data_IF_217522994883
#
_entry.id   IF_217522994883
#
_cell.length_a   1.000
_cell.length_b   1.000
_cell.length_c   1.000
_cell.angle_alpha   90.00
_cell.angle_beta   90.00
_cell.angle_gamma   90.00
#
_symmetry.space_group_name_H-M   'P 1'
#
loop_
_entity.id
_entity.type
_entity.pdbx_description
1 polymer ?
#
# COMPACT_ATOMS: atom_id res chain seq x y z
N UNK A 1 -46.02 -31.09 21.95
CA UNK A 1 -46.84 -31.20 20.58
C UNK A 1 -45.83 -30.73 19.73
N UNK A 2 -45.09 -31.75 19.06
CA UNK A 2 -44.48 -32.63 18.22
C UNK A 2 -45.53 -32.04 17.09
N UNK A 3 -44.66 -32.00 16.04
CA UNK A 3 -44.92 -31.84 14.48
C UNK A 3 -43.83 -31.19 13.61
N UNK A 4 -42.93 -31.08 13.48
CA UNK A 4 -42.29 -30.49 12.23
C UNK A 4 -41.07 -31.65 12.16
N UNK A 5 -40.66 -32.52 12.21
CA UNK A 5 -40.01 -33.52 12.18
C UNK A 5 -40.50 -34.42 11.06
N UNK A 6 -39.30 -34.13 10.23
CA UNK A 6 -39.51 -35.10 8.55
C UNK A 6 -39.72 -34.57 7.48
N UNK A 7 -38.94 -33.93 7.19
CA UNK A 7 -38.36 -33.63 5.58
C UNK A 7 -36.64 -33.03 4.98
N UNK A 8 -36.16 -33.60 5.08
CA UNK A 8 -34.93 -33.55 4.67
C UNK A 8 -34.50 -35.43 4.76
N UNK A 9 -34.52 -36.29 3.80
CA UNK A 9 -34.23 -36.84 3.33
C UNK A 9 -34.59 -36.87 1.55
N UNK A 10 -33.79 -37.65 1.13
CA UNK A 10 -33.04 -37.76 -0.16
C UNK A 10 -33.50 -36.51 -1.86
N UNK A 11 -32.08 -36.08 -1.26
CA UNK A 11 -31.29 -35.84 -2.53
C UNK A 11 -29.65 -36.00 -2.91
N UNK A 12 -29.49 -37.60 -2.78
CA UNK A 12 -28.32 -38.24 -3.09
C UNK A 12 -29.03 -38.68 -4.01
N UNK A 13 -28.65 -38.39 -5.13
CA UNK A 13 -28.22 -39.62 -6.59
C UNK A 13 -27.65 -39.05 -7.76
N UNK A 14 -26.73 -39.24 -8.09
CA UNK A 14 -26.43 -39.46 -9.34
C UNK A 14 -26.01 -37.97 -10.05
N UNK A 15 -24.78 -37.98 -10.57
CA UNK A 15 -24.09 -36.83 -11.36
C UNK A 15 -22.39 -37.34 -11.47
N UNK A 16 -21.77 -38.22 -11.76
CA UNK A 16 -20.46 -39.17 -11.90
C UNK A 16 -20.41 -38.30 -13.38
N UNK A 17 -20.07 -37.56 -14.25
CA UNK A 17 -19.03 -37.93 -15.44
C UNK A 17 -18.11 -37.24 -15.82
N UNK A 18 -16.66 -37.63 -15.71
CA UNK A 18 -15.46 -37.28 -16.87
C UNK A 18 -15.67 -35.81 -17.33
N UNK A 19 -14.91 -35.03 -16.59
CA UNK A 19 -14.15 -33.87 -17.66
C UNK A 19 -12.52 -33.56 -17.21
N UNK A 20 -11.76 -34.65 -18.10
CA UNK A 20 -10.60 -34.87 -17.89
C UNK A 20 -10.38 -33.00 -18.82
N UNK A 21 -10.33 -32.15 -18.30
CA UNK A 21 -9.79 -30.99 -18.66
C UNK A 21 -7.57 -31.06 -18.57
N UNK A 22 -7.51 -31.15 -19.72
CA UNK A 22 -6.66 -30.76 -20.24
C UNK A 22 -5.75 -29.64 -19.70
N UNK A 23 -4.77 -29.57 -18.73
CA UNK A 23 -3.54 -28.65 -18.71
C UNK A 23 -2.64 -28.26 -19.92
N UNK A 24 -3.29 -27.26 -20.83
CA UNK A 24 -2.73 -26.75 -21.57
C UNK A 24 -1.45 -25.87 -21.34
N UNK A 25 -0.01 -26.31 -20.71
CA UNK A 25 0.74 -25.88 -20.40
C UNK A 25 1.76 -25.08 -21.31
N UNK A 26 1.12 -23.48 -21.12
CA UNK A 26 1.70 -22.67 -22.58
C UNK A 26 3.00 -22.56 -21.83
N UNK A 27 3.92 -22.34 -22.62
CA UNK A 27 5.38 -22.19 -22.42
C UNK A 27 5.41 -20.72 -21.81
N UNK A 28 5.84 -20.26 -20.38
CA UNK A 28 6.46 -19.37 -19.98
C UNK A 28 7.15 -18.33 -21.12
N UNK A 29 6.62 -17.80 -21.51
CA UNK A 29 7.40 -16.84 -22.70
C UNK A 29 8.34 -15.70 -21.52
N UNK A 30 9.56 -15.93 -21.81
CA UNK A 30 10.52 -15.33 -21.02
C UNK A 30 10.61 -14.02 -21.44
N UNK A 31 10.76 -13.05 -21.03
CA UNK A 31 10.83 -11.45 -21.24
C UNK A 31 12.58 -11.57 -22.34
N UNK A 32 12.41 -11.47 -23.96
CA UNK A 32 13.38 -10.97 -24.17
C UNK A 32 13.75 -9.75 -24.14
N UNK A 33 15.02 -9.63 -23.39
CA UNK A 33 15.58 -8.10 -22.76
C UNK A 33 15.86 -7.81 -24.38
N UNK A 34 15.69 -6.26 -24.50
CA UNK A 34 16.33 -5.85 -25.68
C UNK A 34 17.50 -5.88 -25.47
N UNK A 35 18.33 -6.16 -26.55
CA UNK A 35 19.68 -6.14 -27.43
C UNK A 35 20.36 -4.62 -27.35
N UNK A 36 20.92 -4.16 -26.65
CA UNK A 36 21.27 -2.87 -27.00
C UNK A 36 22.59 -2.82 -27.53
N UNK A 37 22.08 -2.45 -28.71
CA UNK A 37 22.74 -2.37 -30.26
C UNK A 37 23.60 -1.21 -29.68
N UNK A 38 24.90 -1.80 -29.61
CA UNK A 38 26.45 -0.98 -29.22
C UNK A 38 27.03 -0.42 -30.27
N UNK A 39 26.25 0.19 -31.07
CA UNK A 39 26.20 0.59 -32.87
C UNK A 39 26.11 1.76 -32.86
N UNK A 40 26.60 2.84 -31.86
CA UNK A 40 26.70 4.15 -32.23
C UNK A 40 27.50 5.24 -31.08
N UNK A 41 28.86 5.03 -31.30
CA UNK A 41 29.09 5.58 -30.88
C UNK A 41 30.16 6.32 -32.04
N UNK A 42 30.10 7.25 -32.56
CA UNK A 42 30.20 8.25 -33.78
C UNK A 42 30.57 9.82 -33.13
N UNK A 43 31.72 10.15 -32.80
CA UNK A 43 32.39 11.05 -32.74
C UNK A 43 32.05 11.98 -33.30
N UNK A 44 31.03 13.27 -32.69
CA UNK A 44 30.88 14.50 -33.21
C UNK A 44 32.15 15.46 -32.16
N UNK A 45 33.02 15.82 -32.70
CA UNK A 45 33.75 16.82 -32.04
C UNK A 45 33.42 17.96 -32.34
N UNK A 46 32.88 19.20 -31.34
CA UNK A 46 32.75 20.43 -31.06
C UNK A 46 33.22 20.76 -30.18
N UNK A 47 34.38 20.84 -30.21
CA UNK A 47 35.13 22.15 -29.97
C UNK A 47 34.42 23.49 -30.01
N UNK A 48 33.79 23.80 -28.62
CA UNK A 48 33.22 25.09 -28.51
C UNK A 48 33.59 25.23 -26.92
N UNK A 49 34.43 26.10 -26.52
CA UNK A 49 34.52 26.25 -25.12
C UNK A 49 33.10 27.46 -24.87
N UNK A 50 32.12 27.28 -24.71
CA UNK A 50 31.02 28.38 -23.80
C UNK A 50 31.13 27.83 -22.45
N UNK A 51 32.36 28.74 -21.87
CA UNK A 51 31.82 29.01 -19.77
C UNK A 51 30.22 29.32 -19.71
N UNK A 52 29.72 28.00 -19.46
CA UNK A 52 28.10 28.07 -18.99
C UNK A 52 28.39 28.05 -18.10
N UNK A 53 28.38 29.70 -16.93
CA UNK A 53 28.04 29.99 -15.34
C UNK A 53 26.69 28.98 -15.71
N UNK A 54 26.99 27.54 -14.48
CA UNK A 54 26.30 27.28 -13.71
C UNK A 54 24.82 28.17 -13.23
N UNK A 55 23.25 27.86 -13.80
CA UNK A 55 22.01 28.21 -13.39
C UNK A 55 22.86 28.74 -11.88
N UNK A 56 22.20 29.64 -11.18
CA UNK A 56 22.08 29.96 -9.50
C UNK A 56 21.43 28.37 -8.80
N UNK A 57 21.77 27.41 -8.32
CA UNK A 57 21.64 26.41 -7.55
C UNK A 57 20.09 27.02 -6.92
N UNK A 58 18.90 27.13 -6.93
CA UNK A 58 17.52 27.46 -6.52
C UNK A 58 18.11 27.03 -5.12
N UNK A 59 18.43 27.84 -4.19
CA UNK A 59 18.27 27.56 -2.86
C UNK A 59 16.69 26.71 -2.68
N UNK A 60 16.45 25.73 -2.65
CA UNK A 60 15.33 25.20 -2.08
C UNK A 60 15.34 25.94 -0.96
N UNK A 61 13.69 26.67 -0.73
CA UNK A 61 13.70 27.44 1.08
C UNK A 61 13.25 26.24 1.26
N UNK A 62 14.09 25.87 2.68
CA UNK A 62 13.58 24.76 3.37
C UNK A 62 12.03 25.02 4.00
N UNK A 63 11.23 24.04 3.69
CA UNK A 63 10.02 24.87 3.96
C UNK A 63 9.96 24.09 5.31
N UNK A 64 8.77 24.06 6.08
CA UNK A 64 8.90 23.35 7.74
C UNK A 64 9.25 21.51 7.36
N UNK A 65 9.88 21.07 8.39
CA UNK A 65 10.32 19.83 8.00
C UNK A 65 9.16 18.86 8.43
N UNK A 66 9.17 18.15 7.19
CA UNK A 66 7.57 17.30 6.94
C UNK A 66 7.99 15.73 8.00
N UNK A 67 7.30 15.33 8.33
CA UNK A 67 7.29 14.03 8.92
C UNK A 67 5.99 13.06 8.75
N UNK A 68 5.84 11.97 9.07
CA UNK A 68 5.29 11.07 8.73
C UNK A 68 4.81 10.43 10.03
N UNK A 69 2.99 10.55 10.55
CA UNK A 69 2.92 10.12 11.16
C UNK A 69 2.00 8.67 11.09
N UNK A 70 1.51 7.73 11.83
CA UNK A 70 0.33 6.55 11.48
C UNK A 70 -0.21 6.17 12.67
N UNK A 71 -1.85 5.67 12.50
CA UNK A 71 -2.72 5.09 13.75
C UNK A 71 -3.07 4.03 13.04
N UNK A 72 -3.20 2.80 13.66
CA UNK A 72 -4.35 1.71 13.36
C UNK A 72 -5.41 1.69 12.59
N UNK A 73 -5.95 1.34 11.65
CA UNK A 73 -7.13 1.47 11.12
C UNK A 73 -8.46 1.24 12.16
N UNK A 74 -8.18 0.24 12.92
CA UNK A 74 -9.02 -0.72 13.47
C UNK A 74 -9.52 -2.16 13.15
N UNK A 75 -8.95 -2.15 11.77
CA UNK A 75 -9.59 -3.23 10.93
C UNK A 75 -8.82 -4.35 11.44
N UNK A 76 -10.15 -5.82 11.60
CA UNK A 76 -10.08 -7.13 12.43
C UNK A 76 -10.36 -8.24 10.99
N UNK A 77 -9.60 -9.05 11.58
CA UNK A 77 -9.45 -10.06 10.86
C UNK A 77 -10.80 -10.89 10.46
N UNK A 78 -11.26 -11.27 9.59
CA UNK A 78 -13.01 -11.96 9.17
C UNK A 78 -13.93 -10.82 9.64
N UNK A 79 -13.64 -9.68 10.31
CA UNK A 79 -14.75 -8.53 9.98
C UNK A 79 -14.76 -7.85 8.71
N UNK A 80 -15.75 -7.88 8.24
CA UNK A 80 -16.20 -7.03 6.73
C UNK A 80 -16.32 -5.29 7.52
N UNK A 81 -15.83 -4.48 7.05
CA UNK A 81 -16.21 -3.04 7.29
C UNK A 81 -15.18 -2.12 8.31
N UNK A 82 -14.63 -3.08 9.32
CA UNK A 82 -14.60 -2.53 10.65
C UNK A 82 -13.43 -1.93 10.49
N UNK A 83 -12.47 -1.51 9.33
CA UNK A 83 -11.02 -0.64 9.22
C UNK A 83 -12.04 1.24 9.19
N UNK A 84 -11.31 1.79 9.73
CA UNK A 84 -11.73 3.14 9.49
C UNK A 84 -11.06 4.24 8.26
N UNK A 85 -11.67 4.79 7.50
CA UNK A 85 -11.32 5.31 6.55
C UNK A 85 -9.69 6.33 6.68
N UNK A 86 -8.79 7.02 5.54
CA UNK A 86 -8.47 7.77 5.82
C UNK A 86 -8.97 9.26 6.35
N UNK A 87 -9.91 9.67 5.72
CA UNK A 87 -10.76 10.95 5.84
C UNK A 87 -11.64 11.11 7.05
N UNK A 88 -11.76 9.50 7.66
CA UNK A 88 -12.65 9.58 8.87
C UNK A 88 -11.67 10.18 10.03
N UNK A 89 -10.40 9.52 9.95
CA UNK A 89 -9.26 9.38 11.30
C UNK A 89 -8.81 11.11 10.91
N UNK A 90 -8.43 11.42 9.72
CA UNK A 90 -7.88 12.73 9.96
C UNK A 90 -8.78 14.02 10.66
N UNK A 91 -9.82 13.54 10.93
CA UNK A 91 -10.32 14.31 11.96
C UNK A 91 -10.04 14.48 13.18
N UNK A 92 -9.39 13.37 13.68
CA UNK A 92 -8.61 13.16 14.99
C UNK A 92 -7.49 14.29 14.92
N UNK A 93 -6.50 14.59 13.84
CA UNK A 93 -5.77 15.97 13.32
C UNK A 93 -5.98 16.92 13.40
N UNK A 94 -7.33 17.70 13.20
CA UNK A 94 -7.98 18.47 13.56
C UNK A 94 -7.24 19.98 14.45
N UNK A 95 -6.93 21.34 13.36
CA UNK A 95 -5.73 22.03 13.46
C UNK A 95 -4.51 21.45 13.57
N UNK A 96 -4.36 20.25 12.82
CA UNK A 96 -2.12 19.94 12.05
C UNK A 96 -3.05 20.08 10.62
N UNK A 97 -2.16 20.54 10.30
CA UNK A 97 -2.13 20.33 9.10
C UNK A 97 -1.10 18.95 8.21
N UNK A 98 -2.56 18.98 7.47
CA UNK A 98 -1.81 17.78 6.36
C UNK A 98 -1.81 17.40 4.61
N UNK A 99 -0.48 17.15 4.58
CA UNK A 99 0.20 17.62 3.27
C UNK A 99 -0.57 16.02 2.48
N UNK A 100 -0.27 14.75 2.88
CA UNK A 100 -0.05 13.66 2.51
C UNK A 100 -1.11 12.83 3.41
N UNK A 101 -1.63 11.77 3.05
CA UNK A 101 -2.34 10.61 3.53
C UNK A 101 -2.21 9.42 2.79
N UNK A 102 -2.19 8.63 3.22
CA UNK A 102 -1.99 6.95 2.69
C UNK A 102 -2.83 6.21 3.72
N UNK A 103 -3.04 4.87 2.91
CA UNK A 103 -3.69 3.75 3.95
C UNK A 103 -2.49 2.41 3.50
N UNK A 104 -1.95 1.89 3.91
CA UNK A 104 -1.14 0.80 3.87
C UNK A 104 -1.41 -0.51 4.84
N UNK A 105 -0.91 -1.75 4.76
CA UNK A 105 0.06 -2.59 5.56
C UNK A 105 1.33 -1.78 6.24
N UNK A 106 1.16 -1.87 7.65
CA UNK A 106 2.65 -2.16 8.67
C UNK A 106 3.84 -2.27 7.77
N UNK A 107 3.44 -3.12 7.33
CA UNK A 107 5.29 -4.63 6.75
C UNK A 107 5.01 -5.34 8.06
N UNK A 108 4.10 -5.74 8.99
CA UNK A 108 4.54 -7.12 9.99
C UNK A 108 4.18 -7.79 9.82
N UNK A 109 4.28 -8.99 9.47
CA UNK A 109 3.25 -10.28 9.47
C UNK A 109 2.57 -10.23 11.07
N UNK A 110 0.71 -10.95 10.50
CA UNK A 110 0.15 -10.97 11.87
C UNK A 110 -0.63 -11.96 11.42
N UNK A 111 -1.44 -12.62 12.57
CA UNK A 111 -1.15 -14.22 12.90
C UNK A 111 -2.94 -13.87 12.32
N UNK A 112 -3.19 -14.60 11.63
CA UNK A 112 -4.53 -14.86 10.59
C UNK A 112 -5.74 -15.79 11.47
N UNK A 113 -5.96 -15.17 12.54
CA UNK A 113 -7.51 -15.31 13.30
C UNK A 113 -8.22 -14.13 13.25
N UNK A 114 -9.23 -14.85 13.09
CA UNK A 114 -10.47 -14.17 13.16
C UNK A 114 -10.32 -13.02 14.27
N UNK A 115 -10.44 -12.10 14.42
CA UNK A 115 -10.48 -11.10 15.39
C UNK A 115 -9.13 -10.31 16.14
N UNK A 116 -8.27 -10.70 15.59
CA UNK A 116 -7.03 -10.09 15.44
C UNK A 116 -6.76 -9.01 14.79
N UNK A 117 -6.04 -8.03 14.93
CA UNK A 117 -5.58 -6.91 13.74
C UNK A 117 -5.16 -7.36 12.33
N UNK A 118 -5.49 -6.24 11.48
CA UNK A 118 -4.91 -6.90 10.19
C UNK A 118 -3.95 -6.13 10.02
N UNK A 119 -3.00 -5.32 10.70
CA UNK A 119 -1.81 -4.55 10.31
C UNK A 119 -2.20 -3.51 9.36
N UNK A 120 -3.54 -2.99 8.98
CA UNK A 120 -3.91 -1.88 8.61
C UNK A 120 -3.70 -0.44 8.99
N UNK A 121 -2.89 0.45 8.43
CA UNK A 121 -2.65 1.40 9.05
C UNK A 121 -3.11 2.86 7.93
N UNK A 122 -3.71 3.73 8.83
CA UNK A 122 -3.27 5.08 8.27
C UNK A 122 -2.48 6.05 8.43
N UNK A 123 -1.75 6.39 7.47
CA UNK A 123 -0.01 7.52 7.69
C UNK A 123 -0.97 9.08 6.77
N UNK A 124 -0.35 9.93 7.51
CA UNK A 124 -0.37 11.49 7.36
C UNK A 124 1.34 11.74 7.22
N UNK A 125 1.01 12.67 7.12
CA UNK A 125 2.58 13.85 6.45
C UNK A 125 2.10 14.70 7.17
N UNK A 126 2.62 15.37 8.48
CA UNK A 126 2.43 16.58 9.26
C UNK A 126 3.84 17.51 9.48
N UNK A 127 3.77 18.88 9.47
CA UNK A 127 4.88 19.43 9.89
C UNK A 127 5.41 19.07 11.13
N UNK A 128 6.82 18.98 11.83
CA UNK A 128 7.43 18.37 12.55
C UNK A 128 7.08 19.26 13.89
N UNK A 129 7.12 20.06 13.56
CA UNK A 129 6.16 21.02 15.06
C UNK A 129 5.08 20.42 15.70
N UNK A 130 4.21 19.85 14.95
CA UNK A 130 2.58 19.50 15.16
C UNK A 130 3.31 17.57 15.68
N UNK A 131 4.56 16.66 15.53
CA UNK A 131 4.55 15.98 16.22
C UNK A 131 3.93 15.49 17.60
N UNK A 132 4.25 16.78 18.43
CA UNK A 132 4.14 16.26 20.01
C UNK A 132 1.99 16.14 19.83
N UNK A 133 1.52 17.04 19.29
CA UNK A 133 0.27 17.19 19.04
C UNK A 133 -0.45 15.86 18.94
N UNK A 134 0.21 15.03 17.49
CA UNK A 134 -0.46 14.36 17.17
C UNK A 134 -0.10 12.97 17.98
N UNK A 135 1.17 13.02 18.93
CA UNK A 135 1.12 12.23 19.91
C UNK A 135 0.40 11.93 20.83
N UNK A 136 -0.15 12.89 21.24
CA UNK A 136 -1.36 13.17 22.45
C UNK A 136 -2.43 12.65 21.77
N UNK A 137 -2.39 12.25 20.13
CA UNK A 137 -3.99 11.75 19.87
C UNK A 137 -3.78 10.69 19.81
N UNK A 138 -3.08 9.87 19.88
CA UNK A 138 -2.56 8.46 20.05
C UNK A 138 -1.98 7.92 18.46
N UNK A 139 -1.09 8.95 17.69
CA UNK A 139 -0.68 8.80 16.63
C UNK A 139 0.98 8.43 16.69
N UNK A 140 1.54 7.98 15.68
CA UNK A 140 2.57 7.76 16.68
C UNK A 140 4.02 7.73 15.19
N UNK A 141 5.13 8.17 14.80
CA UNK A 141 5.71 8.38 13.91
C UNK A 141 6.31 7.13 13.41
N UNK A 142 6.60 7.34 12.20
CA UNK A 142 6.08 6.91 10.85
C UNK A 142 7.74 6.71 10.37
N UNK A 143 8.51 5.49 10.33
CA UNK A 143 9.79 5.32 10.48
C UNK A 143 9.62 4.14 9.22
N UNK A 144 10.13 4.81 7.92
CA UNK A 144 10.56 3.77 6.89
C UNK A 144 11.54 2.61 7.08
N UNK A 145 11.24 1.54 7.04
CA UNK A 145 11.87 0.45 7.15
C UNK A 145 12.07 -0.28 8.44
N UNK A 146 11.18 -0.31 9.07
CA UNK A 146 11.15 -1.29 10.63
C UNK A 146 9.68 -2.41 10.03
#
# INVERSE_FOLDING_TARGET
METHRILIAVCIFLGSLAGLSACSSRPCREPRLPELDQTQVRANGHTGAVAATPPPLKTEESGPLRIRVYKSDGSRQCEKRTGRSVESMERELAGIPVHHREKRSDGLMHIQVCGSPTGMINIYEIDSSNLKKAEERGFKKWEEGR
#
